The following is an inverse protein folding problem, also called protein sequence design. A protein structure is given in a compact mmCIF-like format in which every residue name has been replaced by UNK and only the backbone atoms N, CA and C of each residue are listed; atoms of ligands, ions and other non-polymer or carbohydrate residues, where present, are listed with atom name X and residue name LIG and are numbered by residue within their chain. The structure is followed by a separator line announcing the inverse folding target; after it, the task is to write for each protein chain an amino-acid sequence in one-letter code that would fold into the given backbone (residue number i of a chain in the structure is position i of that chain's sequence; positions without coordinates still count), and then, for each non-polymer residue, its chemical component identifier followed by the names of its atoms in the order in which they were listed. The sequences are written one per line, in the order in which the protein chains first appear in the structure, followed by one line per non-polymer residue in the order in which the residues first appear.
data_IF_775642191982
#
_entry.id   IF_775642191982
#
_cell.length_a   1.000
_cell.length_b   1.000
_cell.length_c   1.000
_cell.angle_alpha   90.00
_cell.angle_beta   90.00
_cell.angle_gamma   90.00
#
_symmetry.space_group_name_H-M   'P 1'
#
loop_
_entity.id
_entity.type
_entity.pdbx_description
1 polymer ?
#
# COMPACT_ATOMS: atom_id res chain seq x y z
N UNK A 1 -10.62 -0.16 -3.13
CA UNK A 1 -10.71 -0.95 -3.75
C UNK A 1 -9.11 -1.76 -3.94
N UNK A 2 -8.93 -2.82 -3.76
CA UNK A 2 -7.17 -3.02 -3.50
C UNK A 2 -6.94 -4.15 -4.49
N UNK A 3 -5.93 -3.97 -5.46
CA UNK A 3 -5.57 -4.77 -6.26
C UNK A 3 -4.38 -5.62 -5.83
N UNK A 4 -4.40 -6.61 -6.22
CA UNK A 4 -3.22 -7.33 -5.64
C UNK A 4 -2.61 -8.50 -6.36
N UNK A 5 -1.18 -8.39 -6.52
CA UNK A 5 -0.53 -8.88 -7.30
C UNK A 5 0.34 -9.85 -7.16
N UNK A 6 0.62 -11.35 -7.11
CA UNK A 6 1.17 -11.86 -6.34
C UNK A 6 2.32 -12.74 -7.29
N UNK A 7 3.84 -11.92 -6.96
CA UNK A 7 5.12 -12.81 -8.29
C UNK A 7 6.02 -13.06 -7.22
N UNK A 8 5.88 -14.84 -7.37
CA UNK A 8 6.43 -15.34 -6.51
C UNK A 8 7.07 -14.96 -4.98
N UNK A 9 8.00 -14.84 -3.95
CA UNK A 9 7.41 -14.09 -3.09
C UNK A 9 7.15 -12.95 -2.63
N UNK A 10 6.69 -12.07 -3.54
CA UNK A 10 6.77 -10.10 -3.21
C UNK A 10 5.41 -10.38 -4.31
N UNK A 11 4.26 -9.65 -3.29
CA UNK A 11 3.01 -9.19 -3.01
C UNK A 11 3.21 -7.65 -3.39
N UNK A 12 2.66 -7.56 -4.56
CA UNK A 12 2.37 -6.22 -4.93
C UNK A 12 0.79 -5.66 -5.07
N UNK A 13 0.84 -4.75 -3.83
CA UNK A 13 -0.46 -4.42 -3.58
C UNK A 13 -0.56 -2.39 -4.34
N UNK A 14 -1.92 -2.49 -4.68
CA UNK A 14 -2.14 -1.30 -5.47
C UNK A 14 -3.58 -0.94 -4.75
N UNK A 15 -3.79 0.52 -4.19
CA UNK A 15 -5.09 0.53 -3.55
C UNK A 15 -4.81 2.05 -3.03
N UNK A 16 -6.45 3.00 -3.48
CA UNK A 16 -6.90 4.18 -2.70
C UNK A 16 -6.43 4.27 -1.36
N UNK A 17 -6.26 4.75 -0.83
CA UNK A 17 -5.66 5.08 0.61
C UNK A 17 -6.05 6.48 0.87
N UNK A 18 -7.47 6.85 2.04
CA UNK A 18 -7.86 8.12 2.09
C UNK A 18 -6.75 8.53 3.10
N UNK A 19 -6.60 9.93 2.98
CA UNK A 19 -5.74 10.84 3.46
C UNK A 19 -6.80 12.16 4.71
N UNK A 20 -6.38 11.99 5.92
CA UNK A 20 -6.56 13.02 7.11
C UNK A 20 -6.66 14.35 6.54
N UNK A 21 -5.64 14.57 5.92
CA UNK A 21 -5.00 15.98 5.67
C UNK A 21 -6.03 16.85 4.13
N UNK A 22 -6.47 15.91 3.24
CA UNK A 22 -6.64 16.15 1.92
C UNK A 22 -8.05 15.57 1.72
N UNK A 23 -8.97 16.17 0.97
CA UNK A 23 -10.26 16.13 0.49
C UNK A 23 -10.06 15.59 -1.07
N UNK A 24 -9.73 13.91 -0.21
CA UNK A 24 -9.30 12.89 -1.39
C UNK A 24 -8.60 11.41 -0.89
N UNK A 25 -8.76 11.04 -2.29
CA UNK A 25 -7.32 9.56 -1.74
C UNK A 25 -6.18 9.75 -2.46
N UNK A 26 -5.19 8.91 -1.80
CA UNK A 26 -3.84 8.73 -2.54
C UNK A 26 -3.59 7.33 -3.49
N UNK A 27 -3.43 7.68 -4.61
CA UNK A 27 -3.32 6.48 -5.36
C UNK A 27 -1.62 5.89 -4.47
N UNK A 28 -1.44 4.36 -3.86
CA UNK A 28 -0.37 3.87 -3.16
C UNK A 28 -0.04 2.79 -3.84
N UNK A 29 0.68 2.47 -4.45
CA UNK A 29 1.43 0.86 -4.98
C UNK A 29 2.83 1.15 -3.70
N UNK A 30 2.64 -0.28 -2.85
CA UNK A 30 4.03 -1.24 -2.14
C UNK A 30 4.06 -2.25 -2.58
N UNK A 31 5.64 -3.14 -2.85
CA UNK A 31 5.67 -4.19 -2.92
C UNK A 31 5.78 -4.78 -1.00
N UNK A 32 5.70 -6.24 -0.71
CA UNK A 32 5.49 -6.71 0.28
C UNK A 32 6.35 -7.87 0.18
N UNK A 33 7.42 -8.51 0.57
CA UNK A 33 7.97 -9.94 1.00
C UNK A 33 7.72 -9.63 2.38
N UNK A 34 7.21 -11.13 2.96
CA UNK A 34 6.74 -11.69 3.94
C UNK A 34 5.75 -10.22 4.39
N UNK A 35 6.00 -9.54 5.64
CA UNK A 35 5.60 -8.76 6.42
C UNK A 35 6.14 -7.41 6.38
N UNK A 36 7.03 -7.18 5.34
CA UNK A 36 8.05 -6.05 5.14
C UNK A 36 7.44 -5.51 4.03
N UNK A 37 7.64 -3.48 3.97
CA UNK A 37 7.68 -3.81 2.36
C UNK A 37 8.81 -3.10 2.26
N UNK A 38 9.34 -3.84 1.01
CA UNK A 38 10.52 -3.47 0.36
C UNK A 38 10.50 -2.35 -0.41
N UNK A 39 9.44 -2.18 -1.08
CA UNK A 39 9.14 -0.85 -2.01
C UNK A 39 7.61 -0.16 -1.90
N UNK A 40 8.44 1.17 -2.01
CA UNK A 40 6.64 1.75 -1.89
C UNK A 40 6.31 3.28 -3.06
N UNK A 41 5.96 3.52 -3.36
CA UNK A 41 5.14 4.60 -4.67
C UNK A 41 3.86 5.15 -3.75
N UNK A 42 3.98 6.00 -3.69
CA UNK A 42 3.09 7.17 -2.90
C UNK A 42 2.26 8.69 -3.95
N UNK A 43 1.57 9.05 -3.79
CA UNK A 43 1.13 9.92 -4.93
C UNK A 43 1.85 11.60 -3.79
N UNK A 44 1.89 11.02 -2.36
CA UNK A 44 2.51 11.85 -1.66
C UNK A 44 3.97 12.10 -1.96
N UNK A 45 4.85 11.47 -2.41
CA UNK A 45 6.10 11.50 -3.14
C UNK A 45 7.43 11.50 -1.68
N UNK A 46 6.80 10.89 -0.90
CA UNK A 46 7.24 9.91 0.22
C UNK A 46 7.93 8.53 0.01
N UNK A 47 8.85 8.00 0.25
CA UNK A 47 9.20 6.54 -0.31
C UNK A 47 8.53 5.65 1.19
N UNK A 48 8.34 6.17 2.01
CA UNK A 48 7.91 5.18 3.19
C UNK A 48 6.86 6.51 3.76
N UNK A 49 5.52 6.31 3.94
CA UNK A 49 4.37 7.65 4.31
C UNK A 49 3.30 6.75 5.33
N UNK A 50 2.76 6.95 5.80
CA UNK A 50 1.57 6.79 6.50
C UNK A 50 0.40 6.23 5.63
N UNK A 51 0.23 6.44 4.52
CA UNK A 51 -0.45 5.91 3.37
C UNK A 51 0.03 4.67 2.80
N UNK A 52 1.29 4.02 2.67
CA UNK A 52 1.52 2.97 2.40
C UNK A 52 1.52 2.05 3.43
N UNK A 53 2.05 2.49 5.19
CA UNK A 53 1.76 1.69 6.03
C UNK A 53 0.17 1.44 5.92
N UNK A 54 -1.32 2.51 6.02
CA UNK A 54 -2.49 1.80 6.25
C UNK A 54 -2.71 1.23 5.27
N UNK A 55 -1.81 1.27 3.35
CA UNK A 55 -2.24 0.66 2.52
C UNK A 55 -2.04 -1.55 3.09
N UNK A 56 -0.91 -1.08 3.48
CA UNK A 56 0.17 -2.95 3.88
C UNK A 56 -1.00 -3.26 4.96
N UNK A 57 -1.65 -2.34 5.96
CA UNK A 57 -2.27 -2.66 7.30
C UNK A 57 -3.91 -3.19 6.79
N UNK A 58 -4.44 -2.40 5.53
CA UNK A 58 -5.64 -3.21 4.93
C UNK A 58 -5.34 -4.22 3.97
N UNK A 59 -4.46 -4.51 3.43
CA UNK A 59 -3.99 -5.54 2.43
C UNK A 59 -3.94 -7.02 3.85
N UNK A 60 -3.38 -6.64 4.73
CA UNK A 60 -3.08 -7.78 5.64
C UNK A 60 -4.65 -7.91 6.60
N UNK A 61 -5.35 -6.83 6.65
CA UNK A 61 -6.95 -7.11 6.95
C UNK A 61 -7.66 -8.02 6.19
N UNK A 62 -7.87 -8.03 4.64
CA UNK A 62 -8.72 -8.61 4.05
C UNK A 62 -8.03 -10.02 3.31
N UNK A 63 -6.94 -10.27 3.81
CA UNK A 63 -6.27 -11.71 3.17
C UNK A 63 -5.64 -12.77 4.64
N UNK A 64 -6.73 -12.03 5.61
CA UNK A 64 -6.47 -13.27 6.47
C UNK A 64 -8.29 -13.91 6.40
#
# INVERSE_FOLDING_TARGET
MLKVEKLNDVIEVEGLVPAKCAVGYYDVRIKIRGFKIIESNCQCGQPICPHAVKLQLAYLRVSR
#
